data_IF_482608558352
#
_entry.id   IF_482608558352
#
_cell.length_a   1.000
_cell.length_b   1.000
_cell.length_c   1.000
_cell.angle_alpha   90.00
_cell.angle_beta   90.00
_cell.angle_gamma   90.00
#
_symmetry.space_group_name_H-M   'P 1'
#
loop_
_entity.id
_entity.type
_entity.pdbx_description
1 polymer ?
#
# COMPACT_ATOMS: atom_id res chain seq x y z
N UNK A 1 17.87 8.65 -3.39
CA UNK A 1 17.50 9.23 -4.34
C UNK A 1 15.78 8.55 -3.86
N UNK A 2 14.86 9.49 -3.49
CA UNK A 2 13.41 9.41 -3.11
C UNK A 2 12.63 8.63 -3.69
N UNK A 3 11.46 7.80 -3.16
CA UNK A 3 10.29 7.36 -3.82
C UNK A 3 8.84 7.22 -2.89
N UNK A 4 8.25 7.82 -3.09
CA UNK A 4 7.21 7.73 -2.51
C UNK A 4 6.14 6.83 -3.08
N UNK A 5 5.26 5.55 -1.96
CA UNK A 5 4.83 4.78 -1.93
C UNK A 5 3.39 4.87 -1.54
N UNK A 6 2.47 4.36 -2.05
CA UNK A 6 0.87 4.45 -1.68
C UNK A 6 0.32 3.26 -1.82
N UNK A 7 0.15 2.55 -0.54
CA UNK A 7 -0.77 1.11 -0.35
C UNK A 7 -1.92 0.94 0.48
N UNK A 8 -2.66 0.00 0.23
CA UNK A 8 -4.01 -0.50 0.93
C UNK A 8 -3.26 -1.18 1.56
N UNK A 9 -3.55 -1.71 2.90
CA UNK A 9 -3.09 -2.94 3.76
C UNK A 9 -3.85 -4.45 2.64
N UNK A 10 -5.04 -4.50 2.89
CA UNK A 10 -5.70 -5.51 1.98
C UNK A 10 -5.20 -5.60 0.53
N UNK A 11 -4.54 -4.96 -0.03
CA UNK A 11 -4.25 -5.11 -1.45
C UNK A 11 -2.93 -5.89 -2.16
N UNK A 12 -3.48 -7.09 -2.39
CA UNK A 12 -2.47 -8.02 -2.79
C UNK A 12 -1.32 -7.71 -3.62
N UNK A 13 -1.39 -6.60 -4.74
CA UNK A 13 -0.76 -6.57 -5.26
C UNK A 13 0.34 -5.42 -4.70
N UNK A 14 -0.36 -4.34 -3.99
CA UNK A 14 0.53 -3.33 -3.64
C UNK A 14 1.38 -4.06 -2.00
N UNK A 15 0.70 -5.41 -1.63
CA UNK A 15 2.42 -6.25 -1.24
C UNK A 15 3.08 -6.79 -1.55
N UNK A 16 2.94 -7.14 -2.89
CA UNK A 16 3.81 -7.85 -3.83
C UNK A 16 4.94 -6.96 -4.11
N UNK A 17 4.20 -5.25 -4.45
CA UNK A 17 5.12 -4.80 -5.16
C UNK A 17 6.61 -4.29 -4.16
N UNK A 18 5.50 -3.86 -2.69
CA UNK A 18 6.47 -3.17 -1.32
C UNK A 18 7.67 -4.48 -1.01
N UNK A 19 7.21 -5.36 -1.18
CA UNK A 19 8.10 -6.29 -0.91
C UNK A 19 9.66 -6.09 -2.00
N UNK A 20 8.84 -5.93 -3.46
CA UNK A 20 10.16 -5.70 -4.42
C UNK A 20 10.14 -4.19 -4.14
N UNK A 21 9.98 -3.33 -3.42
CA UNK A 21 10.28 -2.00 -3.04
C UNK A 21 11.98 -1.96 -1.98
N UNK A 22 11.41 -3.12 -0.97
CA UNK A 22 12.43 -3.28 0.15
C UNK A 22 13.63 -4.06 -0.42
N UNK A 23 13.84 -4.80 -1.37
CA UNK A 23 14.64 -5.42 -2.39
C UNK A 23 15.70 -4.41 -2.84
N UNK A 24 14.55 -3.34 -3.49
CA UNK A 24 15.63 -2.23 -4.04
C UNK A 24 15.99 -1.37 -3.42
N UNK A 25 15.90 -1.16 -2.08
CA UNK A 25 16.63 -0.37 -1.14
C UNK A 25 17.85 -1.29 -0.62
N UNK A 26 18.05 -2.64 -0.72
CA UNK A 26 19.59 -2.90 -0.76
C UNK A 26 20.15 -2.92 -1.34
N UNK A 27 19.95 -3.03 -3.05
CA UNK A 27 20.62 -2.72 -3.61
C UNK A 27 20.66 -1.77 -4.47
N UNK A 28 19.87 0.11 -4.41
CA UNK A 28 20.09 0.69 -4.79
C UNK A 28 20.00 2.20 -3.84
N UNK A 29 20.62 2.98 -4.41
CA UNK A 29 20.60 4.18 -3.05
C UNK A 29 19.21 5.06 -3.59
N UNK A 30 17.93 4.17 -3.25
CA UNK A 30 16.81 4.95 -2.86
C UNK A 30 16.36 5.08 -1.41
N UNK A 31 15.38 5.95 -0.85
CA UNK A 31 14.66 5.66 0.45
C UNK A 31 13.61 5.70 0.04
N UNK A 32 12.59 4.61 0.58
CA UNK A 32 11.24 4.46 0.58
C UNK A 32 10.41 5.68 1.67
N UNK A 33 9.27 6.14 0.95
CA UNK A 33 8.48 7.08 1.99
C UNK A 33 6.88 5.96 1.90
N UNK A 34 6.49 6.01 2.69
CA UNK A 34 5.40 4.81 2.84
C UNK A 34 4.29 5.51 3.33
N UNK A 35 3.05 5.56 2.50
CA UNK A 35 2.04 6.24 2.36
C UNK A 35 0.39 5.65 2.37
N UNK A 36 -0.53 5.96 3.56
CA UNK A 36 -1.89 5.11 3.23
C UNK A 36 -2.60 5.69 2.23
N UNK A 37 -3.10 4.31 1.19
CA UNK A 37 -4.39 5.02 0.38
C UNK A 37 -5.73 4.20 0.51
N UNK A 38 -6.46 4.33 0.45
CA UNK A 38 -7.79 3.45 0.51
C UNK A 38 -8.41 2.70 -0.11
N UNK A 39 -8.61 1.77 -0.95
CA UNK A 39 -9.70 0.96 -1.63
C UNK A 39 -11.06 1.12 -1.07
N UNK A 40 -10.96 1.09 -0.05
CA UNK A 40 -12.60 1.20 0.48
C UNK A 40 -13.15 2.58 0.57
N UNK A 41 -12.39 3.72 0.49
CA UNK A 41 -12.31 5.22 0.21
C UNK A 41 -12.80 5.10 -1.77
N UNK A 42 -11.88 4.44 -2.47
CA UNK A 42 -11.85 4.64 -3.58
C UNK A 42 -12.89 3.96 -4.46
N UNK A 43 -13.78 2.79 -3.61
CA UNK A 43 -14.78 1.77 -3.91
C UNK A 43 -15.97 2.93 -3.40
N UNK A 44 -16.15 3.51 -2.68
CA UNK A 44 -17.15 4.50 -2.02
C UNK A 44 -18.80 4.36 -2.68
N UNK A 45 -18.24 4.78 -4.11
CA UNK A 45 -19.05 5.14 -5.04
C UNK A 45 -18.94 4.45 -6.40
N UNK A 46 -19.01 2.86 -6.06
CA UNK A 46 -19.24 2.09 -6.91
C UNK A 46 -19.99 1.01 -7.04
N UNK A 47 -20.62 0.42 -7.75
CA UNK A 47 -20.85 -0.77 -7.68
C UNK A 47 -20.50 -1.86 -7.54
N UNK A 48 -20.72 -2.67 -5.81
CA UNK A 48 -19.24 -3.76 -6.53
C UNK A 48 -20.09 -5.33 -5.71
N UNK A 49 -19.56 -6.38 -5.54
CA UNK A 49 -20.01 -7.62 -5.21
C UNK A 49 -20.49 -7.39 -3.41
N UNK A 50 -21.73 -8.02 -2.77
CA UNK A 50 -21.82 -7.96 -1.82
C UNK A 50 -20.75 -8.61 -0.97
N UNK A 51 -19.74 -9.31 -1.51
CA UNK A 51 -18.77 -9.84 -0.75
C UNK A 51 -17.45 -8.96 -0.37
N UNK A 52 -17.32 -8.44 -2.20
CA UNK A 52 -16.38 -6.96 -1.64
C UNK A 52 -16.68 -5.85 -1.48
N UNK A 53 -18.03 -5.75 -1.51
CA UNK A 53 -18.82 -4.67 0.19
C UNK A 53 -18.44 -4.90 1.23
N UNK A 54 -18.64 -6.15 1.83
CA UNK A 54 -18.31 -6.69 3.35
C UNK A 54 -16.78 -6.37 3.35
N UNK A 55 -15.96 -6.53 2.76
CA UNK A 55 -14.77 -7.09 2.80
C UNK A 55 -13.69 -4.87 2.90
N UNK A 56 -14.27 -4.03 1.86
CA UNK A 56 -14.57 -2.86 2.32
C UNK A 56 -14.72 -2.05 2.81
N UNK A 57 -16.11 -2.60 4.05
CA UNK A 57 -16.44 -2.22 4.86
C UNK A 57 -15.20 -2.01 6.38
N UNK A 58 -14.66 -3.48 5.78
CA UNK A 58 -13.58 -3.97 7.10
C UNK A 58 -12.62 -3.15 6.74
N UNK A 59 -12.02 -2.62 5.30
CA UNK A 59 -10.92 -2.01 5.20
C UNK A 59 -10.47 -1.20 5.78
N UNK A 60 -11.39 -0.02 6.05
CA UNK A 60 -11.43 1.02 6.63
C UNK A 60 -10.52 0.73 7.89
N UNK A 61 -10.95 -0.30 8.83
CA UNK A 61 -9.75 -0.66 10.38
C UNK A 61 -8.65 -0.50 10.20
N UNK A 62 -8.03 -0.94 9.50
CA UNK A 62 -6.12 -1.46 8.62
C UNK A 62 -5.83 0.50 8.39
N UNK A 63 -6.63 1.36 8.21
CA UNK A 63 -6.18 2.42 7.08
C UNK A 63 -6.40 3.46 8.21
N UNK A 64 -6.68 3.45 9.01
CA UNK A 64 -6.75 4.48 10.06
C UNK A 64 -6.13 4.49 10.89
N UNK A 65 -6.11 2.82 11.63
CA UNK A 65 -4.93 2.63 12.52
C UNK A 65 -3.76 2.65 12.38
N UNK A 66 -2.86 2.96 11.41
CA UNK A 66 -1.96 3.04 10.34
C UNK A 66 -2.16 4.44 10.44
N UNK A 67 -2.57 5.93 10.06
CA UNK A 67 -3.23 7.06 10.21
C UNK A 67 -3.00 7.78 11.75
N UNK A 68 -3.62 6.98 12.59
CA UNK A 68 -3.79 7.21 13.89
C UNK A 68 -2.38 7.12 14.51
N UNK A 69 -1.71 5.66 14.26
CA UNK A 69 -0.24 5.66 14.72
C UNK A 69 0.73 6.62 14.30
N UNK A 70 0.76 6.93 13.27
CA UNK A 70 1.17 7.43 12.44
C UNK A 70 1.54 9.18 13.02
N UNK A 71 -0.02 9.75 13.18
CA UNK A 71 0.36 11.27 13.91
C UNK A 71 0.42 11.01 15.40
N UNK A 72 0.29 9.77 16.09
CA UNK A 72 0.38 9.44 17.68
C UNK A 72 2.45 9.15 17.60
N UNK A 73 3.14 8.42 16.94
CA UNK A 73 3.98 7.74 17.00
C UNK A 73 5.07 7.84 15.81
N UNK A 74 5.15 8.86 14.42
CA UNK A 74 5.54 9.09 13.61
C UNK A 74 5.54 8.45 12.47
N UNK A 75 6.61 8.59 11.03
CA UNK A 75 6.24 8.07 10.22
C UNK A 75 6.51 6.68 10.32
N UNK A 76 7.65 6.09 11.09
CA UNK A 76 8.68 4.99 11.42
C UNK A 76 7.78 3.72 11.38
N UNK A 77 6.40 4.27 12.22
CA UNK A 77 5.36 3.11 12.69
C UNK A 77 4.74 2.41 11.16
N UNK A 78 4.66 3.41 10.27
CA UNK A 78 3.71 3.01 9.29
C UNK A 78 4.22 1.67 8.33
N UNK A 79 5.58 1.79 8.07
CA UNK A 79 6.22 0.37 7.27
C UNK A 79 5.81 -0.51 8.22
N UNK A 80 6.19 -0.76 9.33
CA UNK A 80 6.07 -1.73 10.52
C UNK A 80 4.89 -1.80 10.75
N UNK A 81 3.40 -1.15 10.72
CA UNK A 81 2.35 -1.49 10.51
C UNK A 81 1.95 -2.03 9.21
N UNK A 82 2.16 -1.78 8.37
CA UNK A 82 2.02 -2.05 6.98
C UNK A 82 2.64 -3.89 6.97
N UNK A 83 4.04 -3.75 7.17
CA UNK A 83 4.25 -5.26 7.64
C UNK A 83 3.63 -6.64 8.44
N UNK A 84 3.09 -6.02 9.05
CA UNK A 84 1.99 -6.68 10.71
C UNK A 84 1.12 -7.08 9.76
N UNK A 85 0.27 -6.01 9.22
CA UNK A 85 -0.97 -6.62 8.66
C UNK A 85 -0.90 -7.08 7.17
N UNK A 86 0.05 -6.61 6.29
CA UNK A 86 0.38 -7.92 5.06
C UNK A 86 0.87 -9.16 4.87
N UNK A 87 1.80 -9.43 6.47
CA UNK A 87 1.81 -10.93 6.42
C UNK A 87 0.49 -11.46 7.36
N UNK A 88 -0.20 -11.10 8.21
CA UNK A 88 -1.04 -11.65 8.19
C UNK A 88 -2.49 -11.98 7.54
N UNK A 89 -2.59 -10.69 6.62
CA UNK A 89 -3.65 -10.77 5.63
C UNK A 89 -3.26 -11.94 4.78
N UNK A 90 -2.41 -11.17 3.82
CA UNK A 90 -1.40 -12.52 2.66
C UNK A 90 -1.13 -13.49 2.42
N UNK A 91 -0.31 -14.15 3.83
CA UNK A 91 0.98 -15.48 4.68
C UNK A 91 0.11 -16.31 5.04
N UNK A 92 -0.85 -15.42 6.09
CA UNK A 92 -1.59 -15.82 7.10
C UNK A 92 -2.79 -16.43 6.74
N UNK A 93 -3.29 -15.70 6.00
CA UNK A 93 -4.87 -15.68 5.55
C UNK A 93 -5.87 -15.18 6.64
N UNK A 94 -5.19 -14.39 7.45
CA UNK A 94 -6.23 -13.98 8.70
C UNK A 94 -7.04 -12.98 8.12
N UNK A 95 -8.09 -12.93 8.63
CA UNK A 95 -10.26 -12.17 8.11
C UNK A 95 -9.63 -10.91 8.89
N UNK A 96 -9.87 -10.13 8.20
CA UNK A 96 -10.07 -8.22 8.50
C UNK A 96 -11.32 -8.16 9.54
N UNK A 97 -11.24 -7.57 10.82
CA UNK A 97 -12.06 -7.11 11.65
C UNK A 97 -11.03 -7.10 12.70
N UNK A 98 -11.42 -7.13 14.11
CA UNK A 98 -11.19 -6.75 15.53
C UNK A 98 -10.01 -7.33 16.25
N UNK A 99 -10.15 -8.64 15.63
CA UNK A 99 -8.90 -9.31 15.95
C UNK A 99 -7.52 -9.49 15.64
N UNK A 100 -8.24 -8.61 14.20
CA UNK A 100 -6.81 -8.75 13.30
C UNK A 100 -6.19 -7.42 13.83
N UNK A 101 -6.74 -6.03 13.29
CA UNK A 101 -6.55 -5.23 14.66
C UNK A 101 -5.23 -5.18 15.99
N UNK A 102 -5.73 -6.15 16.85
CA UNK A 102 -5.06 -5.85 18.29
C UNK A 102 -3.65 -7.03 17.78
N UNK A 103 -4.20 -8.15 17.09
CA UNK A 103 -2.74 -8.83 16.67
C UNK A 103 -1.46 -8.12 15.86
N UNK A 104 -1.94 -7.33 15.41
CA UNK A 104 -1.52 -6.57 14.51
C UNK A 104 -0.52 -5.36 15.36
N UNK A 105 -1.09 -4.82 16.52
CA UNK A 105 -0.71 -3.81 17.68
C UNK A 105 -0.21 -4.60 18.53
N UNK A 106 -0.19 -5.79 18.79
CA UNK A 106 0.53 -6.48 19.48
C UNK A 106 2.38 -6.62 18.84
N UNK A 107 2.10 -7.39 17.55
CA UNK A 107 3.57 -7.54 16.92
C UNK A 107 3.89 -6.45 16.45
N UNK A 108 3.57 -5.18 16.62
CA UNK A 108 4.07 -3.62 16.59
C UNK A 108 4.72 -3.67 17.76
N UNK A 109 4.65 -3.64 18.89
CA UNK A 109 4.45 -3.00 20.36
C UNK A 109 3.55 -1.61 20.12
N UNK A 110 2.88 -1.61 19.43
CA UNK A 110 1.61 -0.45 19.61
C UNK A 110 0.63 -0.13 20.89
N UNK A 111 0.27 0.33 21.82
CA UNK A 111 -0.95 0.56 22.43
C UNK A 111 -2.24 -0.17 21.82
N UNK A 112 -2.92 -1.14 22.55
CA UNK A 112 -3.47 -1.49 22.17
C UNK A 112 -4.73 -0.89 21.94
N UNK A 113 -4.77 0.25 22.57
CA UNK A 113 -6.11 1.43 22.40
C UNK A 113 -6.21 2.10 21.07
N UNK A 114 -5.36 2.11 19.89
CA UNK A 114 -5.39 2.27 18.43
C UNK A 114 -6.24 1.08 17.92
N UNK A 115 -6.98 0.17 18.57
CA UNK A 115 -7.42 -0.34 17.76
C UNK A 115 -9.10 0.10 17.55
N UNK A 116 -9.23 0.79 18.78
CA UNK A 116 -10.71 1.82 18.43
C UNK A 116 -10.86 2.15 17.61
N UNK A 117 -9.24 2.70 17.01
CA UNK A 117 -9.05 3.90 15.60
C UNK A 117 -10.28 3.60 14.24
N UNK A 118 -9.99 2.23 14.42
CA UNK A 118 -10.77 1.33 13.18
C UNK A 118 -12.20 1.80 12.85
N UNK A 119 -12.96 1.98 13.87
CA UNK A 119 -14.25 2.25 13.68
C UNK A 119 -14.52 3.75 14.35
N UNK A 120 -13.12 4.61 13.97
CA UNK A 120 -13.74 5.80 14.46
C UNK A 120 -13.06 7.12 13.01
N UNK A 121 -14.52 7.10 12.53
CA UNK A 121 -14.67 8.38 11.80
C UNK A 121 -14.02 9.41 11.60
N UNK A 122 -12.94 10.13 12.80
CA UNK A 122 -12.47 11.11 12.92
C UNK A 122 -11.06 10.95 11.94
N UNK A 123 -11.21 9.90 11.70
CA UNK A 123 -9.53 9.53 11.18
C UNK A 123 -9.40 9.32 9.15
N UNK A 124 -11.07 9.57 9.06
CA UNK A 124 -11.03 9.20 7.69
C UNK A 124 -10.41 10.87 6.81
N UNK A 125 -10.41 11.59 6.95
CA UNK A 125 -9.77 13.14 6.51
C UNK A 125 -8.48 12.79 6.74
N UNK A 126 -7.86 12.60 7.39
CA UNK A 126 -6.11 12.09 7.17
C UNK A 126 -6.27 10.91 6.18
N UNK A 127 -6.86 9.99 6.30
CA UNK A 127 -6.79 9.34 5.16
C UNK A 127 -7.19 9.40 4.17
N UNK A 128 -8.24 10.33 3.43
CA UNK A 128 -8.45 10.42 2.28
C UNK A 128 -7.46 11.85 1.99
N UNK A 129 -6.81 12.61 2.65
CA UNK A 129 -5.69 13.16 2.45
C UNK A 129 -4.44 12.70 1.47
N UNK A 130 -4.06 11.60 2.51
CA UNK A 130 -2.97 10.78 1.96
C UNK A 130 -3.41 9.77 0.76
N UNK A 131 -4.64 9.73 0.31
CA UNK A 131 -4.90 9.17 -0.63
C UNK A 131 -4.51 10.05 -1.65
N UNK A 132 -5.32 11.25 -1.46
CA UNK A 132 -5.19 12.62 -2.80
C UNK A 132 -4.13 12.54 -2.85
N UNK A 133 -2.96 12.58 -1.84
CA UNK A 133 -1.41 13.02 -2.21
C UNK A 133 -0.93 11.99 -3.51
N UNK A 134 -1.42 10.25 -3.42
CA UNK A 134 -1.19 9.59 -4.67
C UNK A 134 -1.77 9.85 -5.65
N UNK A 135 -3.42 9.60 -5.39
CA UNK A 135 -4.46 8.67 -6.65
C UNK A 135 -4.25 10.28 -7.70
N UNK A 136 -4.52 11.55 -7.03
CA UNK A 136 -4.76 12.60 -8.11
C UNK A 136 -3.29 12.76 -9.20
N UNK A 137 -2.60 11.88 -8.92
CA UNK A 137 -1.32 12.30 -9.81
C UNK A 137 -1.30 11.22 -10.87
N UNK A 138 -2.25 10.17 -11.12
CA UNK A 138 -2.20 8.58 -11.81
C UNK A 138 -3.92 8.33 -11.92
N UNK A 139 -4.51 9.56 -11.61
CA UNK A 139 -6.25 9.07 -11.66
C UNK A 139 -7.01 8.40 -11.43
N UNK A 140 -8.54 7.96 -11.18
CA UNK A 140 -9.19 7.52 -10.10
C UNK A 140 -9.48 6.14 -10.93
N UNK A 141 -9.42 5.85 -11.71
CA UNK A 141 -9.89 4.93 -13.09
C UNK A 141 -8.50 3.87 -12.57
N UNK A 142 -7.78 3.82 -11.48
CA UNK A 142 -6.76 2.93 -11.12
C UNK A 142 -6.48 2.50 -9.53
N UNK A 143 -5.92 1.86 -9.16
CA UNK A 143 -6.05 1.87 -7.52
C UNK A 143 -4.63 1.62 -6.90
N UNK A 144 -3.72 0.44 -6.35
CA UNK A 144 -2.86 0.45 -5.48
C UNK A 144 -2.43 -0.63 -5.94
N UNK A 145 -0.61 -0.77 -6.16
CA UNK A 145 0.07 0.39 -5.55
C UNK A 145 0.27 1.55 -6.33
N UNK A 146 0.70 2.60 -6.07
CA UNK A 146 1.27 3.93 -6.35
C UNK A 146 2.51 3.93 -6.31
N UNK A 147 3.53 4.52 -7.35
CA UNK A 147 4.93 5.11 -6.87
C UNK A 147 4.63 6.38 -7.84
N UNK A 148 5.72 7.05 -6.74
CA UNK A 148 6.11 8.38 -7.24
C UNK A 148 7.35 8.45 -7.38
N UNK A 149 8.23 9.02 -8.35
CA UNK A 149 9.84 9.22 -8.43
C UNK A 149 9.80 9.87 -9.56
N UNK A 150 11.11 10.50 -9.58
CA UNK A 150 12.14 11.78 -10.79
C UNK A 150 10.79 12.30 -10.98
N UNK A 151 9.71 12.85 -10.42
CA UNK A 151 9.10 13.45 -10.36
C UNK A 151 7.81 12.97 -11.66
N UNK A 152 7.66 12.08 -11.56
CA UNK A 152 5.73 11.32 -11.72
C UNK A 152 5.49 10.38 -11.14
N UNK A 153 4.05 10.04 -11.16
CA UNK A 153 3.99 9.12 -10.61
C UNK A 153 3.09 7.69 -11.49
N UNK A 154 3.04 6.85 -11.11
CA UNK A 154 2.51 5.81 -11.64
C UNK A 154 1.54 4.54 -11.01
N UNK A 155 0.50 4.06 -11.43
CA UNK A 155 -0.01 3.20 -11.03
C UNK A 155 0.93 1.90 -11.02
N UNK A 156 1.25 1.08 -10.20
CA UNK A 156 2.08 0.21 -10.34
C UNK A 156 3.91 -0.01 -10.12
N UNK A 157 4.64 -0.53 -10.31
CA UNK A 157 4.17 -1.46 -10.97
C UNK A 157 3.60 -2.53 -10.62
N UNK A 158 2.53 -3.24 -11.26
CA UNK A 158 1.80 -4.69 -11.08
C UNK A 158 2.73 -6.24 -10.81
N UNK A 159 3.24 -6.58 -10.03
CA UNK A 159 4.28 -7.56 -10.31
C UNK A 159 3.95 -9.21 -9.57
N UNK A 160 4.12 -9.96 -9.77
CA UNK A 160 4.23 -11.37 -9.06
C UNK A 160 4.99 -12.36 -9.69
N UNK A 161 5.92 -13.06 -9.26
CA UNK A 161 6.19 -13.23 -7.97
C UNK A 161 7.38 -11.29 -7.78
N UNK A 162 7.81 -10.54 -6.77
CA UNK A 162 8.67 -9.71 -6.53
C UNK A 162 9.53 -10.17 -7.20
N UNK A 163 10.44 -9.63 -7.74
CA UNK A 163 11.91 -9.84 -7.98
C UNK A 163 12.92 -9.74 -6.92
N UNK A 164 14.11 -10.29 -6.30
CA UNK A 164 15.09 -9.98 -5.52
C UNK A 164 16.42 -9.70 -6.06
N UNK A 165 17.23 -9.26 -5.30
CA UNK A 165 18.85 -8.64 -5.40
C UNK A 165 19.11 -7.94 -6.66
N UNK A 166 19.89 -7.92 -7.64
CA UNK A 166 19.97 -7.79 -8.73
C UNK A 166 19.09 -7.49 -9.92
N UNK A 167 17.59 -8.49 -9.80
CA UNK A 167 17.15 -8.37 -10.96
C UNK A 167 15.96 -6.99 -10.09
N UNK A 168 16.00 -6.88 -8.85
CA UNK A 168 14.87 -6.07 -8.33
C UNK A 168 15.44 -4.51 -8.63
N UNK A 169 16.99 -4.44 -8.65
CA UNK A 169 17.25 -3.36 -9.03
C UNK A 169 17.44 -2.93 -10.38
N UNK A 170 17.39 -4.05 -11.41
CA UNK A 170 16.98 -3.67 -12.80
C UNK A 170 15.73 -3.27 -13.11
N UNK A 171 14.88 -3.80 -13.02
CA UNK A 171 13.69 -3.51 -12.71
C UNK A 171 13.19 -1.52 -12.24
N UNK A 172 13.69 -1.64 -11.35
CA UNK A 172 13.62 0.01 -10.53
C UNK A 172 14.61 0.47 -12.02
N UNK A 173 15.56 0.31 -12.55
CA UNK A 173 15.71 1.51 -13.31
C UNK A 173 15.09 1.29 -14.46
N UNK A 174 14.78 0.25 -15.01
CA UNK A 174 13.53 0.61 -15.96
C UNK A 174 12.15 1.84 -15.64
N UNK A 175 11.69 1.62 -14.33
CA UNK A 175 10.87 2.09 -13.55
C UNK A 175 11.00 3.81 -13.74
N UNK A 176 12.69 4.01 -12.76
CA UNK A 176 13.24 5.29 -13.07
C UNK A 176 13.37 5.82 -14.68
N UNK A 177 13.81 5.23 -15.28
CA UNK A 177 14.03 5.66 -16.84
C UNK A 177 12.71 6.11 -17.44
N UNK A 178 11.47 5.58 -17.08
CA UNK A 178 9.90 5.54 -17.81
C UNK A 178 9.77 6.85 -16.93
N UNK A 179 9.68 6.82 -15.94
CA UNK A 179 9.09 8.21 -15.05
C UNK A 179 10.25 9.65 -15.60
N UNK A 180 11.75 9.45 -15.91
CA UNK A 180 12.26 10.32 -16.39
C UNK A 180 12.12 10.99 -17.32
N UNK A 181 11.24 10.54 -18.61
CA UNK A 181 11.03 10.77 -19.86
C UNK A 181 9.25 11.47 -19.38
N UNK A 182 9.00 12.45 -20.06
CA UNK A 182 7.68 13.39 -19.45
C UNK A 182 6.53 12.69 -20.59
N UNK A 183 7.11 12.37 -21.59
CA UNK A 183 6.54 11.55 -22.42
C UNK A 183 5.97 10.07 -22.37
N UNK A 184 6.08 9.74 -20.73
CA UNK A 184 5.58 8.27 -20.71
C UNK A 184 4.20 7.92 -19.78
N UNK A 185 2.94 7.58 -20.26
CA UNK A 185 2.11 7.70 -19.30
C UNK A 185 1.79 6.23 -19.41
N UNK A 186 1.75 5.34 -19.85
CA UNK A 186 1.12 3.97 -19.14
C UNK A 186 1.83 2.87 -20.29
N UNK A 187 2.01 1.67 -19.75
CA UNK A 187 2.77 0.49 -20.34
C UNK A 187 1.87 -0.95 -19.44
N UNK A 188 1.25 -1.41 -20.53
CA UNK A 188 0.63 -2.66 -19.53
C UNK A 188 0.19 -3.67 -20.55
N UNK A 189 0.46 -5.00 -20.03
CA UNK A 189 0.12 -6.63 -20.53
C UNK A 189 -1.38 -7.03 -19.38
N UNK A 190 -1.77 -7.69 -19.96
CA UNK A 190 -2.21 -8.96 -19.45
C UNK A 190 -1.87 -9.94 -18.43
N UNK A 191 -2.30 -10.20 -17.01
CA UNK A 191 -1.86 -10.83 -15.91
C UNK A 191 -2.23 -12.70 -16.31
N UNK A 192 -1.44 -13.02 -16.24
CA UNK A 192 -1.43 -14.83 -16.59
C UNK A 192 -1.16 -15.38 -15.22
N UNK A 193 -0.77 -14.42 -14.30
CA UNK A 193 -0.86 -15.34 -12.71
C UNK A 193 -1.59 -13.92 -11.84
N UNK A 194 -2.26 -14.86 -10.56
CA UNK A 194 -2.04 -14.01 -9.19
C UNK A 194 -1.16 -13.77 -8.60
N UNK A 195 -0.98 -12.83 -7.37
CA UNK A 195 -0.10 -12.63 -6.55
C UNK A 195 0.14 -14.01 -5.78
N UNK A 196 2.05 -13.93 -6.32
CA UNK A 196 2.55 -15.71 -5.47
C UNK A 196 3.46 -14.46 -4.68
N UNK A 197 3.14 -14.98 -3.33
CA UNK A 197 3.67 -15.02 -2.22
C UNK A 197 4.92 -15.59 -1.63
N UNK A 198 5.95 -15.02 -1.32
CA UNK A 198 7.28 -15.92 -1.55
C UNK A 198 8.25 -15.13 -0.01
#
# INVERSE_FOLDING_TARGET
MKADFWFDPMCPWAWMTSRWMLEVEQVRDVKVHWHVMSLSYLNSNKEVSPEYEERLIKGWGPVRIIEAARAEHGEQVVLDLYNAFGNRIHLQKQELGDQLNLDVLADTNLPKQLANCATDSDWDEAVKQSHHLGMDQVGADVGTPVIAVAGAAFFGPVISPAPKGAEAGKLWDGVVACASYPGFFELKRSRTVGPIFS
#
